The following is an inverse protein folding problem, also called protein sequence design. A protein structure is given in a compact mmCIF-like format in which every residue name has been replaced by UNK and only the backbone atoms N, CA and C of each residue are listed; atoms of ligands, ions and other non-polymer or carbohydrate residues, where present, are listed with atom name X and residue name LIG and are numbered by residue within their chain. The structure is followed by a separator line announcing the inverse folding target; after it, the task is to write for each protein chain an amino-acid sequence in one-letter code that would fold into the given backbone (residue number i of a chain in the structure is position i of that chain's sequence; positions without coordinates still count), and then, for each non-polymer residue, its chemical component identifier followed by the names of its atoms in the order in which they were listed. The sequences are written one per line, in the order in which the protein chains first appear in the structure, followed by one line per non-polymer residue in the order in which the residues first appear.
data_IF_358929213968
#
_entry.id   IF_358929213968
#
_cell.length_a   1.000
_cell.length_b   1.000
_cell.length_c   1.000
_cell.angle_alpha   90.00
_cell.angle_beta   90.00
_cell.angle_gamma   90.00
#
_symmetry.space_group_name_H-M   'P 1'
#
loop_
_entity.id
_entity.type
_entity.pdbx_description
1 polymer ?
#
# COMPACT_ATOMS: atom_id res chain seq x y z
N UNK A 1 -15.47 25.51 -5.13
CA UNK A 1 -16.25 24.39 -5.55
C UNK A 1 -15.49 23.21 -4.42
N UNK A 2 -16.33 22.48 -3.61
CA UNK A 2 -15.69 21.57 -2.83
C UNK A 2 -15.20 20.52 -3.89
N UNK A 3 -13.76 20.12 -3.33
CA UNK A 3 -12.86 19.02 -3.63
C UNK A 3 -12.84 17.62 -3.15
N UNK A 4 -13.29 16.88 -3.88
CA UNK A 4 -13.64 15.69 -3.22
C UNK A 4 -12.14 14.37 -3.17
N UNK A 5 -11.93 14.05 -2.17
CA UNK A 5 -10.67 13.18 -2.33
C UNK A 5 -11.16 11.61 -2.24
N UNK A 6 -10.81 10.95 -3.12
CA UNK A 6 -11.23 9.62 -2.94
C UNK A 6 -9.73 8.54 -2.30
N UNK A 7 -9.87 8.04 -1.24
CA UNK A 7 -8.76 7.14 -0.83
C UNK A 7 -9.14 5.74 -0.63
N UNK A 8 -8.41 5.27 -1.29
CA UNK A 8 -8.26 3.51 -1.30
C UNK A 8 -7.12 2.81 -0.65
N UNK A 9 -7.59 1.89 -0.08
CA UNK A 9 -6.23 1.49 0.46
C UNK A 9 -6.04 -0.18 0.88
N UNK A 10 -5.04 -0.53 0.99
CA UNK A 10 -4.64 -2.16 1.24
C UNK A 10 -4.10 -2.20 2.44
N UNK A 11 -3.48 -3.57 3.39
CA UNK A 11 -3.65 -3.83 4.10
C UNK A 11 -2.83 -5.64 4.36
N UNK A 12 -1.96 -5.62 5.33
CA UNK A 12 -2.15 -7.47 5.78
C UNK A 12 -1.76 -8.47 4.15
N UNK A 13 -0.83 -7.65 3.31
CA UNK A 13 -0.83 -8.68 2.24
C UNK A 13 0.16 -9.88 2.28
N UNK A 14 1.03 -9.56 3.05
CA UNK A 14 1.73 -10.33 4.17
C UNK A 14 2.79 -11.65 3.15
N UNK A 15 3.52 -10.75 1.66
CA UNK A 15 4.47 -11.65 0.90
C UNK A 15 3.25 -12.63 0.01
N UNK A 16 1.49 -12.52 0.14
CA UNK A 16 0.97 -13.08 -1.19
C UNK A 16 0.66 -12.53 -2.80
N UNK A 17 1.96 -12.52 -3.13
CA UNK A 17 1.55 -12.30 -4.44
C UNK A 17 0.84 -12.20 -5.41
N UNK A 18 0.49 -13.91 -4.94
CA UNK A 18 -0.90 -14.47 -5.92
C UNK A 18 -2.14 -14.03 -6.06
N UNK A 19 -2.15 -12.96 -4.45
CA UNK A 19 -3.17 -12.19 -4.23
C UNK A 19 -2.96 -10.92 -5.28
N UNK A 20 -2.23 -10.50 -5.78
CA UNK A 20 -1.82 -8.88 -6.04
C UNK A 20 -2.59 -8.74 -7.73
N UNK A 21 -3.10 -9.83 -8.33
CA UNK A 21 -3.24 -10.18 -9.68
C UNK A 21 -4.83 -9.11 -9.86
N UNK A 22 -5.58 -10.56 -8.67
CA UNK A 22 -6.72 -10.34 -8.77
C UNK A 22 -6.93 -9.10 -7.78
N UNK A 23 -6.59 -8.43 -6.73
CA UNK A 23 -6.69 -7.37 -6.10
C UNK A 23 -6.61 -6.39 -6.73
N UNK A 24 -5.67 -6.24 -8.09
CA UNK A 24 -5.69 -5.14 -9.06
C UNK A 24 -6.61 -4.78 -10.13
N UNK A 25 -7.32 -6.26 -10.15
CA UNK A 25 -8.68 -6.04 -10.81
C UNK A 25 -9.92 -4.96 -10.37
N UNK A 26 -9.78 -5.49 -8.92
CA UNK A 26 -11.02 -5.51 -7.90
C UNK A 26 -10.62 -3.76 -7.69
N UNK A 27 -9.82 -3.62 -7.26
CA UNK A 27 -8.92 -1.90 -7.00
C UNK A 27 -9.48 -0.97 -8.57
N UNK A 28 -9.17 -1.61 -9.61
CA UNK A 28 -9.36 -1.01 -10.33
C UNK A 28 -11.16 -0.64 -11.30
N UNK A 29 -11.66 -1.67 -10.56
CA UNK A 29 -13.70 -1.34 -10.47
C UNK A 29 -13.94 -0.25 -9.65
N UNK A 30 -13.05 -0.64 -8.00
CA UNK A 30 -13.33 0.50 -7.20
C UNK A 30 -12.88 1.96 -7.80
N UNK A 31 -11.94 2.43 -8.76
CA UNK A 31 -11.29 3.56 -8.97
C UNK A 31 -12.19 3.96 -10.29
N UNK A 32 -12.99 2.82 -10.44
CA UNK A 32 -13.87 3.70 -11.79
C UNK A 32 -14.85 4.50 -11.69
N UNK A 33 -14.60 5.61 -12.31
CA UNK A 33 -15.49 6.92 -11.93
C UNK A 33 -14.96 7.36 -10.52
N UNK A 34 -14.63 7.40 -10.42
CA UNK A 34 -13.60 8.20 -9.10
C UNK A 34 -12.63 9.12 -9.55
N UNK A 35 -12.76 10.40 -9.00
CA UNK A 35 -11.92 11.47 -9.76
C UNK A 35 -10.63 11.89 -8.73
N UNK A 36 -9.98 12.19 -8.55
CA UNK A 36 -8.64 12.39 -7.32
C UNK A 36 -8.74 11.36 -6.14
N UNK A 37 -8.01 10.32 -7.09
CA UNK A 37 -7.83 8.97 -6.01
C UNK A 37 -6.42 8.98 -5.79
N UNK A 38 -6.47 8.21 -4.64
CA UNK A 38 -5.17 8.07 -3.77
C UNK A 38 -5.37 6.33 -3.29
N UNK A 39 -4.44 5.65 -4.07
CA UNK A 39 -4.33 4.61 -3.48
C UNK A 39 -3.21 3.91 -2.93
N UNK A 40 -3.28 3.32 -1.37
CA UNK A 40 -2.41 3.74 -0.34
C UNK A 40 -2.26 2.02 0.36
N UNK A 41 -1.07 1.65 0.76
CA UNK A 41 -0.68 0.39 1.62
C UNK A 41 -0.39 0.87 3.01
N UNK A 42 -1.35 0.53 3.62
CA UNK A 42 -0.95 0.51 5.42
C UNK A 42 -0.28 -0.42 6.35
N UNK A 43 0.68 -1.12 5.16
CA UNK A 43 1.65 -2.05 5.84
C UNK A 43 1.21 -3.18 6.06
N UNK A 44 2.10 -4.08 6.42
CA UNK A 44 2.42 -5.34 6.69
C UNK A 44 2.26 -6.41 5.55
N UNK A 45 2.81 -5.37 4.14
CA UNK A 45 2.87 -6.42 2.59
C UNK A 45 3.65 -7.41 2.68
N UNK A 46 4.74 -7.09 3.28
CA UNK A 46 5.82 -8.75 3.52
C UNK A 46 5.87 -9.29 4.67
N UNK A 47 6.26 -10.25 4.72
CA UNK A 47 6.72 -11.48 5.88
C UNK A 47 7.65 -11.92 5.88
N UNK A 48 8.32 -11.87 6.86
CA UNK A 48 10.11 -12.53 7.02
C UNK A 48 9.89 -14.02 6.55
N UNK A 49 8.43 -14.78 7.04
CA UNK A 49 8.16 -16.26 6.95
C UNK A 49 7.95 -16.59 5.12
N UNK A 50 7.81 -15.54 4.36
CA UNK A 50 7.54 -15.76 2.55
C UNK A 50 8.76 -15.53 2.52
N UNK A 51 9.63 -16.63 1.62
CA UNK A 51 10.43 -16.98 0.79
C UNK A 51 11.22 -15.70 0.23
N UNK A 52 10.32 -15.18 -0.73
CA UNK A 52 10.95 -13.97 -1.69
C UNK A 52 11.21 -12.97 -0.54
N UNK A 53 10.11 -12.42 0.66
CA UNK A 53 10.48 -11.45 1.06
C UNK A 53 11.91 -11.46 1.78
N UNK A 54 12.07 -12.62 1.79
CA UNK A 54 13.59 -12.86 2.92
C UNK A 54 14.35 -12.56 1.65
N UNK A 55 14.61 -13.58 0.72
CA UNK A 55 15.20 -12.95 -0.45
C UNK A 55 15.41 -11.72 -0.84
N UNK A 56 14.67 -11.03 -0.61
CA UNK A 56 14.94 -9.37 -1.37
C UNK A 56 14.93 -8.27 -0.58
N UNK A 57 15.10 -8.79 1.27
CA UNK A 57 14.58 -8.07 2.32
C UNK A 57 13.21 -6.80 2.60
N UNK A 58 12.26 -7.64 1.89
CA UNK A 58 10.90 -6.63 2.09
C UNK A 58 10.71 -6.72 0.71
N UNK A 59 11.61 -6.44 -0.16
CA UNK A 59 11.13 -5.56 -1.08
C UNK A 59 10.22 -5.94 -2.30
N UNK A 60 10.13 -7.33 -2.35
CA UNK A 60 9.41 -8.12 -3.57
C UNK A 60 7.29 -7.90 -3.73
N UNK A 61 7.07 -7.22 -2.47
CA UNK A 61 5.63 -6.71 -2.30
C UNK A 61 5.46 -5.67 -2.61
N UNK A 62 7.00 -4.42 -2.22
CA UNK A 62 6.49 -2.99 -2.54
C UNK A 62 6.86 -2.94 -4.36
N UNK A 63 7.53 -3.57 -4.72
CA UNK A 63 7.98 -3.23 -6.33
C UNK A 63 6.94 -3.69 -7.21
N UNK A 64 6.00 -4.78 -6.50
CA UNK A 64 4.49 -5.17 -7.08
C UNK A 64 3.53 -3.76 -7.05
N UNK A 65 3.48 -3.46 -5.85
CA UNK A 65 2.27 -2.23 -5.53
C UNK A 65 2.89 -1.08 -6.49
N UNK A 66 4.05 -0.83 -6.86
CA UNK A 66 4.43 0.40 -7.64
C UNK A 66 3.85 -0.48 -9.17
N UNK A 67 4.11 -1.06 -9.38
CA UNK A 67 3.17 -1.56 -10.51
C UNK A 67 2.54 -1.40 -10.57
N UNK A 68 1.56 -1.85 -9.35
CA UNK A 68 -0.16 -1.77 -9.61
C UNK A 68 -0.05 -0.22 -9.75
N UNK A 69 0.74 0.57 -9.32
CA UNK A 69 0.23 2.15 -8.67
C UNK A 69 0.03 2.93 -7.91
N UNK A 70 0.42 1.95 -6.82
CA UNK A 70 0.16 2.64 -5.37
C UNK A 70 1.06 3.88 -5.46
N UNK A 71 0.62 4.83 -4.61
CA UNK A 71 0.74 5.87 -4.32
C UNK A 71 2.12 6.23 -3.12
N UNK A 72 1.57 5.64 -2.49
CA UNK A 72 2.24 5.73 -1.03
C UNK A 72 2.07 4.05 -0.12
N UNK A 73 3.22 3.39 0.69
CA UNK A 73 3.40 2.61 1.17
C UNK A 73 3.92 2.78 2.98
N UNK A 74 3.19 1.82 4.00
CA UNK A 74 3.71 2.07 5.20
C UNK A 74 5.01 0.71 5.14
N UNK A 75 6.43 1.08 5.41
CA UNK A 75 7.22 0.26 5.33
C UNK A 75 7.96 0.25 6.94
N UNK A 76 7.29 0.51 7.80
CA UNK A 76 7.95 0.97 9.14
C UNK A 76 8.46 -0.29 9.67
N UNK A 77 7.75 -1.44 9.42
CA UNK A 77 8.01 -2.65 9.81
C UNK A 77 8.99 -3.90 8.95
N UNK A 78 9.30 -3.33 7.77
CA UNK A 78 9.58 -4.41 6.77
C UNK A 78 10.69 -3.60 5.67
N UNK A 79 11.16 -2.59 6.14
CA UNK A 79 12.85 -2.29 6.08
C UNK A 79 13.52 -1.44 6.89
N UNK A 80 14.81 -1.82 7.16
CA UNK A 80 15.25 -0.66 7.73
C UNK A 80 15.87 0.83 6.64
N UNK A 81 16.48 1.88 7.33
CA UNK A 81 16.55 2.86 6.60
C UNK A 81 17.76 2.81 5.30
N UNK A 82 18.51 1.82 5.55
CA UNK A 82 20.02 1.64 4.10
C UNK A 82 18.52 0.37 3.10
N UNK A 83 17.71 -0.35 3.29
CA UNK A 83 17.02 -0.68 2.31
C UNK A 83 16.33 0.57 1.82
N UNK A 84 15.42 0.63 2.61
CA UNK A 84 14.45 1.75 1.98
C UNK A 84 14.95 2.69 1.41
N UNK A 85 16.24 3.73 1.78
CA UNK A 85 16.97 4.90 0.47
C UNK A 85 17.24 4.19 -0.67
N UNK A 86 17.64 2.46 -0.80
CA UNK A 86 17.99 2.24 -2.21
C UNK A 86 16.81 1.84 -2.74
N UNK A 87 15.73 1.09 -2.08
CA UNK A 87 14.44 1.15 -3.17
C UNK A 87 14.12 2.28 -3.46
N UNK A 88 14.29 3.40 -2.55
CA UNK A 88 13.50 4.83 -2.94
C UNK A 88 13.94 5.53 -3.79
N UNK A 89 15.27 4.71 -4.55
CA UNK A 89 15.89 5.41 -5.67
C UNK A 89 15.45 4.38 -7.21
N UNK A 90 14.55 3.61 -7.05
CA UNK A 90 13.98 2.43 -8.02
C UNK A 90 12.54 2.34 -8.52
N UNK A 91 11.36 2.72 -6.99
CA UNK A 91 10.17 2.84 -7.25
C UNK A 91 9.63 4.25 -6.96
N UNK A 92 8.41 4.70 -7.76
CA UNK A 92 8.15 5.86 -7.63
C UNK A 92 6.75 5.62 -6.81
N UNK A 93 6.39 4.59 -6.03
CA UNK A 93 5.61 4.68 -4.96
C UNK A 93 6.34 4.85 -3.70
N UNK A 94 5.56 5.87 -2.67
CA UNK A 94 6.21 6.96 -1.49
C UNK A 94 6.17 5.84 -1.04
N UNK A 95 7.76 5.74 0.40
CA UNK A 95 7.50 5.01 1.04
C UNK A 95 7.81 5.49 2.62
N UNK A 96 6.78 5.09 3.81
CA UNK A 96 6.54 5.89 4.58
C UNK A 96 6.47 5.15 5.65
N UNK A 97 7.57 5.78 6.98
CA UNK A 97 7.64 4.72 8.10
C UNK A 97 8.16 5.93 9.15
N UNK A 98 8.20 5.86 10.61
CA UNK A 98 8.45 6.94 11.21
C UNK A 98 9.07 7.82 11.09
N UNK A 99 10.14 7.95 10.38
CA UNK A 99 11.33 9.34 10.15
C UNK A 99 11.11 10.28 8.60
N UNK A 100 10.08 9.18 7.48
CA UNK A 100 9.69 9.59 6.33
C UNK A 100 8.26 9.87 5.99
N UNK A 101 7.68 10.80 6.09
CA UNK A 101 6.52 11.18 5.32
C UNK A 101 6.80 11.49 3.42
N UNK A 102 5.04 11.41 2.91
CA UNK A 102 5.20 11.39 2.02
C UNK A 102 3.90 12.37 1.63
N UNK A 103 3.84 13.14 0.32
CA UNK A 103 3.14 14.07 -0.33
C UNK A 103 2.67 14.00 -1.60
N UNK A 104 1.52 13.71 -1.83
CA UNK A 104 0.77 14.12 -3.12
C UNK A 104 1.47 15.38 -3.86
N UNK A 105 1.50 15.54 -5.02
CA UNK A 105 1.50 16.77 -5.84
C UNK A 105 0.26 17.75 -5.71
N UNK A 106 0.69 18.88 -5.24
CA UNK A 106 -0.04 19.86 -4.78
C UNK A 106 -0.30 19.91 -3.04
N UNK A 107 0.79 19.22 -2.39
CA UNK A 107 0.93 19.70 -1.11
C UNK A 107 0.13 20.14 -0.05
N UNK A 108 -1.36 19.71 -0.12
CA UNK A 108 -2.64 20.15 0.70
C UNK A 108 -2.65 18.66 1.41
N UNK A 109 -1.85 17.50 1.65
CA UNK A 109 -2.14 16.17 1.92
C UNK A 109 -1.21 15.66 2.43
N UNK A 110 -1.22 15.26 3.58
CA UNK A 110 0.48 14.61 4.56
C UNK A 110 0.32 13.06 4.21
N UNK A 111 1.04 12.75 4.03
CA UNK A 111 0.71 10.81 3.92
C UNK A 111 1.67 10.77 4.97
N UNK A 112 1.81 10.13 6.69
CA UNK A 112 2.31 9.82 7.65
C UNK A 112 2.35 8.77 8.47
N UNK A 113 3.01 7.92 9.12
CA UNK A 113 2.82 7.21 9.27
C UNK A 113 1.84 7.35 10.92
N UNK A 114 2.16 8.21 11.85
CA UNK A 114 1.45 9.32 12.88
C UNK A 114 0.82 10.39 12.17
N UNK A 115 -0.01 11.23 12.98
CA UNK A 115 0.01 12.63 13.09
C UNK A 115 1.08 13.51 13.39
N UNK A 116 1.59 14.51 12.55
CA UNK A 116 2.59 15.51 12.71
C UNK A 116 1.99 16.70 13.42
N UNK A 117 2.33 17.15 14.48
CA UNK A 117 1.58 18.02 15.07
C UNK A 117 1.94 19.59 14.23
N UNK A 118 2.99 20.04 13.25
CA UNK A 118 2.95 20.94 12.86
C UNK A 118 2.21 21.61 11.27
N UNK A 119 1.65 19.77 11.05
CA UNK A 119 1.17 19.87 10.07
C UNK A 119 -0.31 20.73 9.75
N UNK A 120 -0.28 21.81 8.62
CA UNK A 120 -1.73 22.49 8.49
C UNK A 120 -2.46 21.98 7.63
N UNK A 121 -2.18 21.13 6.76
CA UNK A 121 -3.04 20.29 5.74
C UNK A 121 -3.74 18.70 6.60
N UNK A 122 -4.09 18.19 5.84
CA UNK A 122 -5.24 16.93 6.11
C UNK A 122 -3.77 15.94 6.27
N UNK A 123 -3.98 15.01 7.19
CA UNK A 123 -2.79 13.88 7.50
C UNK A 123 -3.75 12.49 7.01
N UNK A 124 -3.01 11.97 6.57
CA UNK A 124 -3.63 10.51 6.13
C UNK A 124 -2.81 10.10 6.68
N UNK A 125 -2.85 8.82 8.19
CA UNK A 125 -2.39 8.15 9.11
C UNK A 125 -2.01 6.96 8.64
N UNK A 126 -0.93 6.47 8.10
CA UNK A 126 -1.02 4.99 7.45
C UNK A 126 -0.81 3.64 8.91
N UNK A 127 -0.81 4.32 10.25
CA UNK A 127 -1.21 3.40 10.98
C UNK A 127 -2.57 3.36 11.41
N UNK A 128 -2.77 1.88 11.32
CA UNK A 128 -4.57 1.61 11.54
C UNK A 128 -5.21 1.62 12.83
N UNK A 129 -6.58 1.82 12.48
CA UNK A 129 -7.12 1.77 14.38
C UNK A 129 -8.07 0.99 13.75
N UNK A 130 -8.95 1.15 14.90
CA UNK A 130 -10.63 0.00 14.55
C UNK A 130 -11.41 0.82 14.01
N UNK A 131 -11.27 1.83 13.53
CA UNK A 131 -12.62 2.91 12.54
C UNK A 131 -11.87 3.77 11.82
N UNK A 132 -12.46 4.49 10.75
CA UNK A 132 -11.80 5.19 9.70
C UNK A 132 -12.67 6.45 10.72
N UNK A 133 -11.73 7.11 10.60
CA UNK A 133 -12.15 8.42 11.64
C UNK A 133 -11.48 9.65 11.28
N UNK A 134 -11.91 10.88 11.48
CA UNK A 134 -11.32 12.32 11.20
C UNK A 134 -11.27 12.99 12.47
N UNK A 135 -9.75 13.04 13.14
CA UNK A 135 -9.67 14.17 14.59
C UNK A 135 -8.59 15.46 14.35
N UNK A 136 -9.49 16.56 14.28
CA UNK A 136 -8.62 17.52 13.87
C UNK A 136 -8.49 17.50 12.47
N UNK A 137 -7.48 17.41 12.08
CA UNK A 137 -6.98 16.91 10.62
C UNK A 137 -6.44 15.63 10.61
N UNK A 138 -6.33 15.00 11.29
CA UNK A 138 -5.28 13.58 10.83
C UNK A 138 -6.89 12.55 10.60
N UNK A 139 -6.51 12.01 9.67
CA UNK A 139 -7.46 10.82 8.91
C UNK A 139 -6.92 9.65 9.54
N UNK A 140 -7.59 8.75 10.45
CA UNK A 140 -7.33 7.48 11.00
C UNK A 140 -7.83 6.56 9.91
N UNK A 141 -7.47 5.50 9.16
CA UNK A 141 -7.67 4.36 8.90
C UNK A 141 -8.14 3.16 9.57
N UNK A 142 -9.53 2.58 9.03
CA UNK A 142 -9.80 1.56 9.34
C UNK A 142 -9.02 0.26 9.17
N UNK A 143 -8.69 -0.70 9.76
CA UNK A 143 -7.80 -2.09 9.65
C UNK A 143 -8.28 -2.70 8.23
N UNK A 144 -7.49 -2.77 7.32
CA UNK A 144 -8.17 -3.82 6.06
C UNK A 144 -7.65 -5.14 6.54
N UNK A 145 -8.20 -6.37 5.89
CA UNK A 145 -7.69 -8.14 5.65
C UNK A 145 -6.93 -7.65 5.05
N UNK A 146 -6.14 -8.96 4.74
CA UNK A 146 -5.67 -9.45 2.85
C UNK A 146 -7.06 -9.60 2.06
N UNK A 147 -7.06 -9.31 1.07
CA UNK A 147 -8.07 -9.39 0.14
C UNK A 147 -9.04 -8.59 -0.12
N UNK A 148 -9.31 -7.05 1.34
CA UNK A 148 -9.87 -6.39 1.26
C UNK A 148 -9.41 -5.24 0.53
N UNK A 149 -10.48 -4.02 0.47
CA UNK A 149 -9.98 -2.73 0.06
C UNK A 149 -10.83 -1.78 0.74
N UNK A 150 -10.20 -0.76 2.03
CA UNK A 150 -10.56 0.12 2.21
C UNK A 150 -10.91 0.89 1.23
N UNK A 151 -12.16 1.97 1.94
CA UNK A 151 -12.07 3.37 0.73
C UNK A 151 -12.98 4.54 2.15
N UNK A 152 -12.41 5.73 1.71
CA UNK A 152 -12.77 6.71 2.24
C UNK A 152 -12.98 7.75 1.48
N UNK A 153 -14.39 8.15 1.62
CA UNK A 153 -14.39 9.44 0.88
C UNK A 153 -14.35 10.58 1.65
N UNK A 154 -14.20 11.98 0.80
CA UNK A 154 -13.91 12.82 1.67
C UNK A 154 -14.39 13.86 1.20
N UNK A 155 -14.81 14.96 1.59
CA UNK A 155 -14.70 16.13 0.89
C UNK A 155 -13.81 17.17 1.83
N UNK A 156 -12.82 17.92 0.61
CA UNK A 156 -11.62 18.96 1.47
C UNK A 156 -12.42 20.34 0.83
N UNK A 157 -12.99 21.17 2.21
CA UNK A 157 -13.00 22.41 2.04
C UNK A 157 -12.96 23.42 3.38
N UNK A 158 -13.35 24.01 3.23
CA UNK A 158 -13.12 24.82 4.68
C UNK A 158 -13.83 23.58 6.38
N UNK A 159 -14.71 23.02 6.41
CA UNK A 159 -14.83 21.97 6.71
C UNK A 159 -14.82 20.50 5.82
N UNK A 160 -13.64 19.75 6.77
CA UNK A 160 -13.17 18.60 6.19
C UNK A 160 -14.42 17.41 6.63
N UNK A 161 -14.47 16.67 5.79
CA UNK A 161 -15.39 15.61 6.76
C UNK A 161 -15.44 14.12 5.93
N UNK A 162 -15.67 13.48 6.42
CA UNK A 162 -15.86 12.02 5.79
C UNK A 162 -17.52 11.74 5.17
N UNK A 163 -17.40 11.59 4.28
CA UNK A 163 -18.70 11.71 3.50
C UNK A 163 -18.91 9.54 3.61
N UNK A 164 -18.23 8.95 3.11
CA UNK A 164 -17.95 7.35 3.05
C UNK A 164 -16.62 7.21 4.05
N UNK A 165 -17.34 5.65 4.48
CA UNK A 165 -16.09 5.23 4.79
C UNK A 165 -16.43 3.33 4.90
N UNK A 166 -15.82 2.30 4.47
CA UNK A 166 -16.22 1.37 4.21
C UNK A 166 -15.38 0.51 3.81
N UNK A 167 -15.53 -1.00 4.13
CA UNK A 167 -14.69 -1.98 3.83
C UNK A 167 -14.78 -3.19 2.56
N UNK A 168 -14.19 -3.34 1.12
CA UNK A 168 -15.05 -3.97 0.66
C UNK A 168 -14.27 -5.37 0.48
N UNK A 169 -14.91 -6.66 0.78
CA UNK A 169 -14.36 -7.89 0.40
C UNK A 169 -13.88 -8.14 -1.39
N UNK A 170 -13.35 -8.31 -1.94
CA UNK A 170 -13.24 -8.88 -3.11
C UNK A 170 -13.71 -10.27 -3.65
N UNK A 171 -14.32 -9.85 -4.63
CA UNK A 171 -15.08 -11.41 -4.79
C UNK A 171 -14.39 -12.61 -5.35
N UNK A 172 -14.90 -13.46 -5.02
CA UNK A 172 -13.82 -14.77 -5.23
C UNK A 172 -14.10 -15.33 -6.54
N UNK A 173 -14.38 -14.53 -7.44
CA UNK A 173 -14.66 -14.49 -8.85
C UNK A 173 -13.98 -13.31 -9.68
N UNK A 174 -13.14 -12.33 -8.89
CA UNK A 174 -12.78 -11.34 -9.38
C UNK A 174 -11.26 -12.29 -10.62
N UNK A 175 -11.31 -11.91 -12.01
CA UNK A 175 -10.18 -12.17 -12.51
C UNK A 175 -8.69 -11.60 -12.08
N UNK A 176 -7.86 -12.56 -12.61
CA UNK A 176 -6.39 -12.13 -12.24
C UNK A 176 -6.29 -10.95 -13.76
N UNK A 177 -5.25 -10.10 -13.12
CA UNK A 177 -4.94 -9.19 -14.17
C UNK A 177 -3.37 -9.49 -14.78
N UNK A 178 -3.41 -9.83 -16.21
CA UNK A 178 -2.24 -10.66 -16.79
C UNK A 178 -0.96 -10.11 -16.49
N UNK A 179 -1.46 -8.94 -16.76
CA UNK A 179 -0.13 -7.96 -16.40
C UNK A 179 0.70 -8.03 -15.10
N UNK A 180 0.00 -8.14 -14.34
CA UNK A 180 0.03 -8.07 -12.32
C UNK A 180 0.52 -9.34 -12.32
N UNK A 181 0.03 -10.62 -13.50
CA UNK A 181 0.26 -11.48 -13.05
C UNK A 181 1.81 -11.92 -13.32
N UNK A 182 2.23 -11.42 -15.16
CA UNK A 182 3.59 -11.67 -15.26
C UNK A 182 4.36 -10.92 -14.69
N UNK A 183 4.20 -9.79 -13.90
CA UNK A 183 4.89 -9.29 -13.10
C UNK A 183 5.51 -9.75 -11.89
N UNK A 184 4.43 -10.68 -11.12
CA UNK A 184 4.57 -11.51 -10.42
C UNK A 184 5.75 -12.66 -10.44
N UNK A 185 5.22 -13.04 -11.64
CA UNK A 185 6.24 -14.00 -11.91
C UNK A 185 7.65 -13.66 -12.20
N UNK A 186 7.47 -12.49 -12.78
CA UNK A 186 9.24 -11.76 -13.00
C UNK A 186 9.68 -11.84 -11.62
N UNK A 187 9.02 -10.97 -10.57
CA UNK A 187 9.53 -10.23 -9.05
C UNK A 187 9.79 -12.22 -8.52
N UNK A 188 9.25 -13.25 -8.84
CA UNK A 188 9.91 -14.17 -8.09
C UNK A 188 10.80 -15.12 -8.48
N UNK A 189 11.04 -14.72 -9.89
CA UNK A 189 12.11 -15.21 -10.71
C UNK A 189 13.59 -14.51 -10.40
N UNK A 190 13.32 -12.63 -9.80
CA UNK A 190 14.38 -12.30 -9.36
C UNK A 190 14.55 -12.72 -7.92
N UNK A 191 13.74 -12.65 -7.53
CA UNK A 191 14.03 -12.97 -5.63
C UNK A 191 14.56 -14.61 -5.83
N UNK A 192 14.08 -15.38 -6.41
CA UNK A 192 15.33 -16.58 -7.16
C UNK A 192 16.71 -16.46 -6.89
N UNK A 193 16.60 -15.60 -7.99
CA UNK A 193 18.36 -15.25 -8.11
C UNK A 193 19.40 -14.18 -7.33
N UNK A 194 18.82 -13.70 -6.32
CA UNK A 194 19.06 -13.15 -4.91
C UNK A 194 19.29 -13.79 -4.27
N UNK A 195 18.63 -15.04 -4.23
CA UNK A 195 18.85 -15.82 -3.12
C UNK A 195 18.75 -17.48 -3.51
N UNK A 196 20.28 -17.76 -3.96
CA UNK A 196 19.81 -19.25 -4.55
C UNK A 196 19.78 -20.06 -3.29
N UNK A 197 18.12 -20.99 -3.09
CA UNK A 197 17.90 -21.49 -2.39
C UNK A 197 19.31 -22.42 -2.31
N UNK A 198 19.30 -22.84 -1.29
CA UNK A 198 20.77 -23.71 -0.92
C UNK A 198 20.47 -24.52 -1.28
N UNK A 199 21.70 -25.07 -2.52
CA UNK A 199 21.35 -26.28 -3.51
C UNK A 199 21.64 -27.51 -2.65
N UNK A 200 19.93 -27.53 -3.23
CA UNK A 200 20.20 -29.42 -2.70
C UNK A 200 21.01 -30.25 -2.11
N UNK A 201 20.98 -30.77 -0.44
CA UNK A 201 21.11 -32.04 -0.45
C UNK A 201 20.15 -32.88 -0.62
N UNK A 202 19.76 -32.99 -1.96
CA UNK A 202 19.05 -34.52 -2.30
C UNK A 202 20.15 -35.57 -2.13
N UNK A 203 20.75 -36.11 -0.91
CA UNK A 203 21.85 -37.15 -1.05
C UNK A 203 21.36 -38.14 -0.88
N UNK A 204 21.24 -39.10 -2.14
CA UNK A 204 20.61 -40.69 -2.69
C UNK A 204 20.30 -41.21 -1.32
#
# INVERSE_FOLDING_TARGET
VAQSLSLLYTSHIRGDLWLLPRLHTFLRRLMSGADNVLLLDTGASCSEQVWHCRATGGRSCLVALDGMGYHAANVADGLDASQRAKLAQQVAVGLVDATQDWQPPGGEILVALEPRQSAHRLQICLRTSESTRLEGKALWLQKARAGQVGEARLELGDSRRIVTAQLHDMPRSTPPNPSIAGLVEFIESEARRVSPLDGATQTL
#
